data_IF_617291541702
#
_entry.id   IF_617291541702
#
_cell.length_a   1.000
_cell.length_b   1.000
_cell.length_c   1.000
_cell.angle_alpha   90.00
_cell.angle_beta   90.00
_cell.angle_gamma   90.00
#
_symmetry.space_group_name_H-M   'P 1'
#
loop_
_entity.id
_entity.type
_entity.pdbx_description
1 polymer ?
#
# COMPACT_ATOMS: atom_id res chain seq x y z
N UNK A 1 0.18 9.58 8.26
CA UNK A 1 -1.22 8.45 8.42
C UNK A 1 -0.78 7.45 8.23
N UNK A 2 -1.14 6.29 8.55
CA UNK A 2 -1.84 4.67 8.70
C UNK A 2 -2.65 5.05 7.76
N UNK A 3 -3.93 4.05 6.81
CA UNK A 3 -4.64 3.72 6.14
C UNK A 3 -4.87 2.57 5.50
N UNK A 4 -5.47 1.81 5.07
CA UNK A 4 -6.15 0.61 3.96
C UNK A 4 -7.30 1.49 3.10
N UNK A 5 -7.16 2.72 3.44
CA UNK A 5 -8.17 3.16 2.35
C UNK A 5 -6.96 4.05 1.14
N UNK A 6 -7.23 3.20 -0.18
CA UNK A 6 -6.58 3.61 -1.68
C UNK A 6 -7.07 5.51 -1.58
N UNK A 7 -8.42 6.09 -1.55
CA UNK A 7 -8.69 7.41 -1.36
C UNK A 7 -8.15 7.92 -0.13
N UNK A 8 -7.88 7.88 1.03
CA UNK A 8 -7.49 8.78 1.49
C UNK A 8 -6.03 8.77 1.10
N UNK A 9 -5.13 7.71 1.20
CA UNK A 9 -3.59 7.96 0.76
C UNK A 9 -3.18 8.33 -0.71
N UNK A 10 -4.23 8.36 -1.32
CA UNK A 10 -3.78 9.15 -2.40
C UNK A 10 -3.44 10.47 -2.36
N UNK A 11 -4.39 11.42 -1.05
CA UNK A 11 -4.06 12.49 -1.18
C UNK A 11 -2.31 12.68 -0.42
N UNK A 12 -1.75 11.73 -0.09
CA UNK A 12 -0.55 11.92 0.21
C UNK A 12 0.75 12.21 -0.99
N UNK A 13 2.40 13.08 -0.98
CA UNK A 13 3.01 13.27 -2.01
C UNK A 13 3.87 12.01 -1.95
N UNK A 14 4.16 10.94 -0.59
CA UNK A 14 4.47 10.12 -0.85
C UNK A 14 3.72 8.63 -0.22
N UNK A 15 4.08 7.23 -0.98
CA UNK A 15 3.28 6.47 0.02
C UNK A 15 4.26 4.70 -0.07
N UNK A 16 4.50 4.38 1.44
CA UNK A 16 5.17 3.45 1.65
C UNK A 16 3.86 2.41 2.35
N UNK A 17 4.99 1.12 1.48
CA UNK A 17 4.27 -0.25 1.71
C UNK A 17 5.22 -0.87 2.68
N UNK A 18 4.08 -1.72 3.85
CA UNK A 18 4.76 -2.27 4.91
C UNK A 18 4.80 -3.95 5.03
N UNK A 19 5.47 -4.59 5.04
CA UNK A 19 5.11 -6.34 5.18
C UNK A 19 6.00 -6.40 6.54
N UNK A 20 5.82 -7.02 7.22
CA UNK A 20 6.51 -7.82 7.96
C UNK A 20 7.69 -6.54 8.86
N UNK A 21 6.95 -5.38 9.15
CA UNK A 21 7.56 -4.61 10.08
C UNK A 21 8.87 -4.23 8.76
N UNK A 22 8.86 -4.37 7.45
CA UNK A 22 9.78 -3.57 6.16
C UNK A 22 9.24 -2.99 5.88
N UNK A 23 9.73 -1.82 4.72
CA UNK A 23 9.09 -0.82 3.94
C UNK A 23 9.28 -2.00 3.05
N UNK A 24 8.39 -2.57 2.52
CA UNK A 24 8.69 -3.61 0.91
C UNK A 24 8.56 -2.65 -0.07
N UNK A 25 7.61 -1.67 -0.64
CA UNK A 25 7.28 -0.39 -1.71
C UNK A 25 7.53 0.51 -0.89
N UNK A 26 8.20 1.57 -1.91
CA UNK A 26 8.42 3.49 -1.36
C UNK A 26 7.78 4.06 -3.45
N UNK A 27 7.07 4.75 -3.14
CA UNK A 27 6.34 5.26 -4.37
C UNK A 27 6.25 6.83 -3.72
N UNK A 28 6.30 7.42 -4.64
CA UNK A 28 5.52 9.09 -5.16
C UNK A 28 3.79 8.96 -5.05
N UNK A 29 3.10 10.28 -4.90
CA UNK A 29 1.76 9.94 -4.92
C UNK A 29 1.60 9.10 -6.08
N UNK A 30 0.48 8.59 -5.44
CA UNK A 30 -0.42 7.43 -7.06
C UNK A 30 -1.65 8.07 -6.73
N UNK A 31 -2.43 7.36 -7.92
CA UNK A 31 -4.10 7.49 -7.52
C UNK A 31 -4.30 6.26 -7.07
N UNK A 32 -6.05 6.41 -6.82
CA UNK A 32 -6.23 5.33 -5.69
C UNK A 32 -6.15 4.12 -6.54
N UNK A 33 -6.62 4.07 -7.88
CA UNK A 33 -6.65 2.71 -8.48
C UNK A 33 -5.54 1.87 -8.82
N UNK A 34 -4.49 2.54 -8.80
CA UNK A 34 -2.80 2.33 -8.44
C UNK A 34 -2.82 1.63 -6.73
N UNK A 35 -3.25 2.38 -6.30
CA UNK A 35 -2.77 1.64 -4.68
C UNK A 35 -3.24 0.52 -4.32
N UNK A 36 -5.14 0.47 -5.10
CA UNK A 36 -5.45 -1.06 -4.44
C UNK A 36 -5.05 -2.01 -5.20
N UNK A 37 -5.10 -1.93 -6.71
CA UNK A 37 -4.31 -2.31 -7.18
C UNK A 37 -2.53 -3.24 -6.67
N UNK A 38 -2.09 -2.43 -5.85
CA UNK A 38 -0.68 -2.84 -5.54
C UNK A 38 -0.91 -3.46 -4.34
N UNK A 39 -1.94 -2.89 -3.44
CA UNK A 39 -2.39 -3.64 -1.88
C UNK A 39 -2.62 -4.97 -2.13
N UNK A 40 -3.54 -5.44 -3.34
CA UNK A 40 -3.87 -6.76 -3.80
C UNK A 40 -2.64 -7.75 -4.11
N UNK A 41 -2.09 -6.88 -4.65
CA UNK A 41 -0.68 -7.53 -5.72
C UNK A 41 0.06 -8.06 -4.51
N UNK A 42 0.37 -6.72 -3.20
CA UNK A 42 1.42 -7.43 -2.09
C UNK A 42 0.37 -8.77 -1.33
N UNK A 43 -0.82 -8.67 -1.36
CA UNK A 43 -1.55 -9.59 -0.24
C UNK A 43 -1.38 -10.80 -1.52
N UNK A 44 -1.13 -11.36 -2.43
CA UNK A 44 -1.28 -12.31 -3.28
C UNK A 44 0.15 -12.73 -3.25
N UNK A 45 1.28 -12.11 -3.37
CA UNK A 45 2.50 -12.61 -2.78
C UNK A 45 2.93 -12.79 -1.79
N UNK A 46 2.46 -12.50 -0.24
CA UNK A 46 2.66 -12.34 0.79
C UNK A 46 0.87 -13.20 1.60
N UNK A 47 1.31 -14.45 1.53
CA UNK A 47 0.02 -15.19 1.71
C UNK A 47 0.03 -14.91 3.63
N UNK A 48 0.38 -14.26 4.19
CA UNK A 48 -0.06 -14.35 5.27
C UNK A 48 -0.14 -12.73 6.24
N UNK A 49 -0.39 -12.05 5.22
CA UNK A 49 -0.62 -10.61 5.61
C UNK A 49 -2.12 -10.19 6.15
N UNK A 50 -2.79 -11.52 6.09
CA UNK A 50 -4.34 -11.30 7.38
C UNK A 50 -4.12 -11.88 8.50
N UNK A 51 -2.85 -10.71 9.37
CA UNK A 51 -3.32 -11.23 10.81
C UNK A 51 -3.50 -9.63 11.41
#
# INVERSE_FOLDING_TARGET
MVTHDPVAASYADRILFLADGKIVLDRPAMTPAEISSTMLSLENLLPGARA
#
